data_IF_488594703401
#
_entry.id   IF_488594703401
#
_cell.length_a   1.000
_cell.length_b   1.000
_cell.length_c   1.000
_cell.angle_alpha   90.00
_cell.angle_beta   90.00
_cell.angle_gamma   90.00
#
_symmetry.space_group_name_H-M   'P 1'
#
loop_
_entity.id
_entity.type
_entity.pdbx_description
1 polymer ?
#
# COMPACT_ATOMS: atom_id res chain seq x y z
N UNK A 1 11.23 -26.78 15.65
CA UNK A 1 10.75 -26.05 15.09
C UNK A 1 11.20 -24.32 15.51
N UNK A 2 10.76 -23.30 14.52
CA UNK A 2 10.89 -22.12 15.51
C UNK A 2 9.26 -22.16 15.68
N UNK A 3 9.49 -21.34 16.69
CA UNK A 3 7.94 -21.06 17.50
C UNK A 3 6.98 -20.43 16.12
N UNK A 4 5.53 -20.79 16.70
CA UNK A 4 4.33 -20.49 15.93
C UNK A 4 4.57 -18.57 16.06
N UNK A 5 4.18 -17.65 15.15
CA UNK A 5 4.58 -16.37 15.01
C UNK A 5 2.91 -16.02 16.12
N UNK A 6 3.00 -14.76 16.72
CA UNK A 6 1.61 -14.12 16.77
C UNK A 6 1.30 -13.89 15.33
N UNK A 7 -0.11 -12.87 15.61
CA UNK A 7 -0.84 -11.93 14.77
C UNK A 7 -0.29 -10.93 14.37
N UNK A 8 0.31 -10.23 15.53
CA UNK A 8 1.26 -9.10 16.27
C UNK A 8 2.57 -9.29 15.18
N UNK A 9 2.97 -10.46 14.90
CA UNK A 9 4.24 -10.53 14.24
C UNK A 9 4.12 -10.47 12.55
N UNK A 10 2.74 -10.90 12.41
CA UNK A 10 2.90 -10.81 10.96
C UNK A 10 2.26 -9.68 10.79
N UNK A 11 1.11 -9.52 11.05
CA UNK A 11 1.20 -7.33 11.13
C UNK A 11 1.72 -6.63 10.79
N UNK A 12 3.43 -6.58 12.22
CA UNK A 12 4.43 -6.02 12.41
C UNK A 12 4.93 -6.29 10.79
N UNK A 13 4.87 -7.27 10.03
CA UNK A 13 5.69 -7.61 8.53
C UNK A 13 4.80 -6.61 7.64
N UNK A 14 3.48 -7.12 7.87
CA UNK A 14 2.95 -6.19 6.47
C UNK A 14 2.77 -4.86 6.47
N UNK A 15 2.49 -4.54 8.04
CA UNK A 15 2.88 -2.77 7.71
C UNK A 15 4.45 -1.85 7.76
N UNK A 16 5.28 -3.23 7.81
CA UNK A 16 6.76 -2.72 7.24
C UNK A 16 6.95 -2.64 5.67
N UNK A 17 5.97 -3.70 5.10
CA UNK A 17 5.59 -3.36 3.50
C UNK A 17 4.88 -2.52 3.19
N UNK A 18 3.20 -2.27 3.91
CA UNK A 18 2.39 -1.55 3.43
C UNK A 18 1.98 -0.59 5.19
N UNK A 19 2.31 0.35 4.92
CA UNK A 19 2.59 0.91 6.19
C UNK A 19 0.95 1.61 6.72
N UNK A 20 -0.03 1.47 7.83
CA UNK A 20 -1.22 1.85 7.42
C UNK A 20 -1.14 3.06 7.72
N UNK A 21 -0.26 3.97 7.82
CA UNK A 21 -0.33 5.80 7.86
C UNK A 21 -0.21 6.37 6.24
N UNK A 22 -0.14 5.22 5.00
CA UNK A 22 -0.19 5.02 4.11
C UNK A 22 -1.73 4.90 2.99
N UNK A 23 -2.63 4.13 4.30
CA UNK A 23 -3.39 4.39 3.64
C UNK A 23 -4.59 5.73 3.41
N UNK A 24 -5.39 5.37 2.48
CA UNK A 24 -6.63 6.63 2.35
C UNK A 24 -7.46 7.48 3.88
N UNK A 25 -7.44 8.15 4.01
CA UNK A 25 -8.14 8.95 5.25
C UNK A 25 -9.44 8.19 5.08
N UNK A 26 -9.86 7.64 4.72
CA UNK A 26 -11.78 7.46 4.85
C UNK A 26 -11.66 5.81 4.90
N UNK A 27 -10.31 5.12 5.02
CA UNK A 27 -9.93 3.04 4.94
C UNK A 27 -9.60 3.04 6.92
N UNK A 28 -9.96 2.12 6.59
CA UNK A 28 -10.00 1.29 7.91
C UNK A 28 -9.07 -0.03 7.88
N UNK A 29 -7.53 -0.05 7.55
CA UNK A 29 -6.44 -0.91 7.40
C UNK A 29 -6.70 -1.31 9.16
N UNK A 30 -5.72 -2.66 9.09
CA UNK A 30 -5.39 -3.51 10.07
C UNK A 30 -6.34 -4.06 10.89
N UNK A 31 -5.68 -4.49 11.93
CA UNK A 31 -6.75 -5.82 12.95
C UNK A 31 -8.09 -5.41 13.27
N UNK A 32 -8.87 -6.06 12.68
CA UNK A 32 -10.06 -5.85 12.58
C UNK A 32 -11.25 -6.29 13.80
N UNK A 33 -10.72 -7.63 14.08
CA UNK A 33 -11.42 -8.46 14.93
C UNK A 33 -10.08 -9.47 15.46
N UNK A 34 -10.11 -9.74 16.25
CA UNK A 34 -8.84 -10.92 17.48
C UNK A 34 -8.58 -10.17 18.54
N UNK A 35 -7.19 -10.99 18.96
CA UNK A 35 -6.14 -10.82 19.74
C UNK A 35 -4.91 -11.29 19.27
N UNK A 36 -4.14 -9.82 18.82
CA UNK A 36 -3.07 -9.70 18.50
C UNK A 36 -1.46 -10.43 18.92
N UNK A 37 -2.26 -11.13 20.26
CA UNK A 37 -0.69 -12.03 21.12
C UNK A 37 -1.13 -13.51 20.91
N UNK A 38 -2.28 -14.01 20.01
CA UNK A 38 -2.68 -15.41 19.30
C UNK A 38 -1.69 -15.82 18.68
N UNK A 39 -1.31 -17.01 18.79
CA UNK A 39 0.12 -17.85 17.86
C UNK A 39 -0.75 -18.55 16.58
N UNK A 40 -0.05 -18.28 15.26
CA UNK A 40 -0.67 -18.43 14.01
C UNK A 40 -0.17 -19.49 13.41
N UNK A 41 -0.58 -20.44 13.53
CA UNK A 41 0.02 -22.00 12.55
C UNK A 41 -0.49 -22.14 11.15
N UNK A 42 -1.79 -21.95 11.45
CA UNK A 42 -2.22 -21.49 9.85
C UNK A 42 -3.33 -20.58 9.46
N UNK A 43 -3.09 -20.14 8.08
CA UNK A 43 -4.31 -18.41 7.64
C UNK A 43 -4.72 -18.59 6.61
N UNK A 44 -5.53 -18.10 6.15
CA UNK A 44 -6.40 -17.86 4.99
C UNK A 44 -6.42 -16.52 4.77
N UNK A 45 -6.20 -16.24 3.06
CA UNK A 45 -6.07 -14.97 2.61
C UNK A 45 -7.14 -15.21 1.50
N UNK A 46 -7.87 -14.10 1.58
CA UNK A 46 -9.32 -13.81 0.96
C UNK A 46 -9.07 -12.55 0.35
N UNK A 47 -9.80 -12.36 -0.76
CA UNK A 47 -9.74 -10.61 -1.41
C UNK A 47 -11.16 -10.06 -0.14
N UNK A 48 -12.34 -10.44 0.21
CA UNK A 48 -12.94 -9.99 1.22
C UNK A 48 -13.36 -11.26 2.08
N UNK A 49 -13.72 -10.83 3.26
CA UNK A 49 -14.31 -11.49 4.21
C UNK A 49 -15.69 -11.86 4.19
N UNK A 50 -16.20 -13.06 3.71
CA UNK A 50 -17.43 -13.97 4.17
C UNK A 50 -17.50 -14.74 4.61
N UNK A 51 -18.93 -15.36 5.16
CA UNK A 51 -19.37 -16.34 5.59
C UNK A 51 -18.73 -17.63 4.89
N UNK A 52 -18.48 -17.84 3.54
CA UNK A 52 -17.81 -18.73 3.20
C UNK A 52 -16.33 -18.77 3.28
N UNK A 53 -15.91 -17.51 3.62
CA UNK A 53 -14.34 -17.80 3.57
C UNK A 53 -14.01 -17.75 5.35
N UNK A 54 -15.12 -17.91 6.38
CA UNK A 54 -14.96 -17.94 8.00
C UNK A 54 -15.10 -19.41 7.54
N UNK A 55 -16.19 -20.30 7.20
CA UNK A 55 -15.99 -21.64 6.84
C UNK A 55 -14.98 -22.27 6.52
N UNK A 56 -14.42 -21.70 5.89
CA UNK A 56 -12.99 -22.01 5.26
C UNK A 56 -11.97 -22.13 6.09
N UNK A 57 -11.47 -21.16 6.36
CA UNK A 57 -10.90 -20.89 7.74
C UNK A 57 -11.04 -22.09 8.91
N UNK A 58 -12.45 -22.15 9.56
CA UNK A 58 -12.57 -23.41 10.29
C UNK A 58 -12.25 -24.36 9.60
N UNK A 59 -12.20 -24.93 8.50
CA UNK A 59 -11.99 -26.36 8.10
C UNK A 59 -10.99 -26.52 8.33
N UNK A 60 -9.82 -25.11 7.59
CA UNK A 60 -8.27 -25.60 7.88
C UNK A 60 -8.13 -25.54 9.44
N UNK A 61 -8.67 -25.08 10.27
CA UNK A 61 -8.43 -25.04 11.75
C UNK A 61 -7.41 -23.43 11.95
N UNK A 62 -7.79 -22.36 11.02
CA UNK A 62 -6.94 -20.99 10.74
C UNK A 62 -7.09 -20.22 11.74
N UNK A 63 -6.44 -20.10 12.81
CA UNK A 63 -6.45 -18.53 13.57
C UNK A 63 -6.30 -17.53 12.93
N UNK A 64 -6.07 -17.22 11.66
CA UNK A 64 -6.12 -16.06 11.19
C UNK A 64 -6.60 -15.84 9.66
N UNK A 65 -7.34 -14.95 9.35
CA UNK A 65 -8.03 -14.25 7.92
C UNK A 65 -7.09 -13.28 7.69
N UNK A 66 -6.55 -13.00 6.53
CA UNK A 66 -5.97 -11.99 5.89
C UNK A 66 -7.00 -11.13 4.55
N UNK A 67 -7.11 -10.34 4.68
CA UNK A 67 -8.36 -9.96 3.22
C UNK A 67 -7.76 -8.43 2.82
N UNK A 68 -7.77 -8.32 1.48
CA UNK A 68 -7.46 -6.93 0.90
C UNK A 68 -9.00 -5.88 1.48
N UNK A 69 -9.88 -6.23 1.13
CA UNK A 69 -10.86 -5.40 1.44
C UNK A 69 -11.76 -5.56 3.41
N UNK A 70 -11.39 -4.54 4.32
CA UNK A 70 -12.15 -4.62 5.36
C UNK A 70 -13.30 -4.76 5.50
N UNK A 71 -13.49 -5.29 6.30
CA UNK A 71 -14.95 -6.03 6.82
C UNK A 71 -15.67 -4.85 7.72
N UNK A 72 -14.80 -4.23 8.40
CA UNK A 72 -15.23 -3.05 9.24
C UNK A 72 -14.66 -1.67 8.60
N UNK A 73 -14.99 -1.62 7.40
CA UNK A 73 -15.00 -0.20 6.64
C UNK A 73 -15.66 1.04 6.98
N UNK A 74 -16.69 0.94 7.51
CA UNK A 74 -17.84 1.87 8.73
C UNK A 74 -17.72 1.38 10.09
N UNK A 75 -17.73 2.46 11.09
CA UNK A 75 -18.34 2.47 12.06
C UNK A 75 -18.93 1.88 12.32
N UNK A 76 -19.10 0.61 13.54
CA UNK A 76 -20.65 0.04 13.63
C UNK A 76 -21.13 0.43 14.76
N UNK A 77 -22.32 0.87 15.24
CA UNK A 77 -23.34 1.14 16.04
C UNK A 77 -23.13 0.02 17.39
N UNK A 78 -22.98 -0.76 16.54
CA UNK A 78 -23.09 -2.33 17.65
C UNK A 78 -22.65 -3.68 16.83
N UNK A 79 -22.00 -4.74 18.09
CA UNK A 79 -21.66 -6.02 17.22
C UNK A 79 -22.38 -6.26 18.04
N UNK A 80 -23.75 -6.96 16.68
CA UNK A 80 -25.07 -7.57 17.22
C UNK A 80 -25.03 -8.84 15.84
N UNK A 81 -25.80 -9.64 16.17
CA UNK A 81 -26.45 -10.62 15.11
C UNK A 81 -27.47 -10.11 14.33
N UNK A 82 -27.54 -8.62 14.08
CA UNK A 82 -28.51 -7.70 13.55
C UNK A 82 -27.39 -7.34 12.02
N UNK A 83 -27.67 -7.51 11.36
CA UNK A 83 -27.10 -7.02 9.90
C UNK A 83 -25.96 -8.00 9.29
N UNK A 84 -25.61 -7.78 8.04
CA UNK A 84 -24.35 -8.69 7.22
C UNK A 84 -23.09 -8.50 8.13
N UNK A 85 -22.38 -6.94 8.21
CA UNK A 85 -21.16 -6.87 8.56
C UNK A 85 -20.98 -7.01 10.05
N UNK A 86 -22.22 -6.62 11.33
CA UNK A 86 -22.22 -6.40 12.77
C UNK A 86 -22.44 -8.35 12.96
N UNK A 87 -22.92 -8.81 12.54
CA UNK A 87 -23.23 -10.14 12.28
C UNK A 87 -22.10 -11.35 12.13
N UNK A 88 -21.01 -11.07 11.06
CA UNK A 88 -19.88 -11.54 10.21
C UNK A 88 -18.45 -11.12 11.64
N UNK A 89 -18.62 -10.15 11.82
CA UNK A 89 -17.82 -9.32 13.14
C UNK A 89 -18.00 -10.24 13.99
N UNK A 90 -19.22 -10.33 14.78
CA UNK A 90 -19.80 -11.73 15.78
C UNK A 90 -18.75 -13.21 15.61
N UNK A 91 -19.69 -13.10 15.00
CA UNK A 91 -18.89 -14.73 14.29
C UNK A 91 -17.58 -14.87 14.00
N UNK A 92 -16.46 -14.36 13.78
CA UNK A 92 -14.92 -14.14 13.57
C UNK A 92 -14.45 -14.14 15.08
N UNK A 93 -15.42 -12.70 16.38
CA UNK A 93 -14.89 -13.35 17.39
C UNK A 93 -15.41 -14.28 18.07
N UNK A 94 -16.68 -15.06 17.75
CA UNK A 94 -16.62 -16.21 18.51
C UNK A 94 -16.03 -17.35 18.27
N UNK A 95 -15.79 -17.64 17.27
CA UNK A 95 -14.86 -18.44 16.61
C UNK A 95 -13.25 -18.27 17.39
N UNK A 96 -12.77 -16.95 17.42
CA UNK A 96 -11.97 -16.72 17.86
C UNK A 96 -10.56 -16.80 17.13
N UNK A 97 -11.13 -16.10 15.74
CA UNK A 97 -10.50 -16.19 14.48
C UNK A 97 -10.10 -14.80 14.32
N UNK A 98 -8.45 -14.53 13.89
CA UNK A 98 -8.57 -13.02 13.65
C UNK A 98 -8.57 -12.59 12.62
N UNK A 99 -9.44 -11.54 11.98
CA UNK A 99 -9.11 -10.85 11.30
C UNK A 99 -8.39 -9.15 10.46
N UNK A 100 -7.58 -9.54 9.53
CA UNK A 100 -6.79 -8.56 9.52
C UNK A 100 -7.05 -7.94 8.24
N UNK A 101 -7.02 -6.78 7.86
CA UNK A 101 -7.07 -6.14 6.49
C UNK A 101 -6.28 -5.44 5.74
N UNK A 102 -5.17 -5.38 5.00
CA UNK A 102 -4.41 -4.45 4.03
C UNK A 102 -4.72 -4.23 2.88
N UNK A 103 -5.59 -2.78 2.72
CA UNK A 103 -6.36 -2.34 2.05
C UNK A 103 -5.35 -1.20 1.10
N UNK A 104 -5.73 0.08 1.12
CA UNK A 104 -5.36 0.88 0.27
C UNK A 104 -3.91 1.73 0.54
N UNK A 105 -3.32 0.97 1.67
CA UNK A 105 -2.02 0.72 1.98
C UNK A 105 -1.64 -0.30 1.34
N UNK A 106 -1.83 -1.10 1.01
CA UNK A 106 -1.05 -2.19 0.33
C UNK A 106 -1.49 -1.53 -1.97
N UNK A 107 -2.55 -1.05 -1.65
CA UNK A 107 -2.48 -0.22 -2.90
C UNK A 107 -1.61 0.76 -3.18
N UNK A 108 -1.19 1.53 -2.20
CA UNK A 108 -0.29 2.96 -2.30
C UNK A 108 1.46 2.27 -2.20
N UNK A 109 1.74 0.57 -1.49
CA UNK A 109 2.75 0.27 -1.57
C UNK A 109 3.94 -0.06 -2.71
N UNK A 110 4.84 -0.03 -2.64
CA UNK A 110 5.90 -0.70 -3.86
C UNK A 110 5.46 -1.95 -4.13
N UNK A 111 5.35 -2.34 -4.98
CA UNK A 111 5.24 -4.13 -5.44
C UNK A 111 4.08 -4.64 -4.53
N UNK A 112 2.80 -3.75 -4.65
CA UNK A 112 1.84 -4.25 -4.49
C UNK A 112 0.48 -4.31 -5.28
N UNK A 113 -0.71 -4.33 -4.75
CA UNK A 113 -1.75 -4.56 -5.80
C UNK A 113 -1.11 -4.13 -7.34
N UNK A 114 -1.41 -2.66 -7.30
CA UNK A 114 -1.17 -2.78 -9.00
C UNK A 114 0.15 -2.46 -10.16
N UNK A 115 1.31 -3.06 -9.05
CA UNK A 115 2.08 -3.52 -9.39
C UNK A 115 1.40 -5.07 -10.02
N UNK A 116 1.47 -5.66 -9.20
CA UNK A 116 1.25 -7.46 -9.04
C UNK A 116 -0.02 -7.13 -10.61
N UNK A 117 -1.05 -6.23 -10.79
CA UNK A 117 -1.61 -6.28 -12.04
C UNK A 117 -0.69 -5.95 -12.96
N UNK A 118 0.18 -5.13 -12.77
CA UNK A 118 1.06 -4.77 -14.14
C UNK A 118 1.98 -6.07 -14.66
N UNK A 119 2.69 -6.74 -13.33
CA UNK A 119 3.23 -7.94 -13.93
C UNK A 119 2.28 -9.16 -14.40
N UNK A 120 0.80 -9.14 -13.82
CA UNK A 120 -0.13 -10.05 -14.32
C UNK A 120 -0.18 -9.76 -16.00
N UNK A 121 -0.15 -8.60 -16.62
CA UNK A 121 -0.82 -7.98 -17.87
C UNK A 121 0.80 -8.25 -18.58
N UNK A 122 1.69 -8.10 -18.10
CA UNK A 122 3.48 -8.44 -18.61
C UNK A 122 3.93 -7.25 -19.20
N UNK A 123 3.66 -6.46 -18.17
CA UNK A 123 3.90 -4.82 -18.50
C UNK A 123 5.67 -4.74 -17.63
N UNK A 124 6.90 -4.16 -18.69
CA UNK A 124 7.84 -3.64 -17.62
C UNK A 124 7.98 -2.50 -17.96
N UNK A 125 9.13 -2.04 -17.00
CA UNK A 125 9.72 -1.00 -16.47
C UNK A 125 8.57 -0.17 -15.64
N UNK A 126 8.54 -0.57 -14.61
CA UNK A 126 6.91 -0.57 -14.04
C UNK A 126 7.22 0.29 -12.94
N UNK A 127 6.43 1.41 -12.65
CA UNK A 127 6.08 2.60 -11.41
C UNK A 127 5.08 3.14 -11.46
N UNK A 128 5.45 4.11 -9.97
CA UNK A 128 3.41 4.18 -9.95
C UNK A 128 3.13 4.95 -10.75
N UNK A 129 1.92 4.88 -10.61
CA UNK A 129 1.10 5.80 -12.20
C UNK A 129 1.17 7.63 -11.52
N UNK A 130 0.48 7.62 -10.22
CA UNK A 130 0.09 8.72 -9.05
C UNK A 130 1.16 8.41 -8.02
N UNK A 131 2.42 9.07 -7.69
CA UNK A 131 3.21 9.00 -6.56
C UNK A 131 2.62 10.35 -5.64
N UNK A 132 2.66 9.78 -4.34
CA UNK A 132 1.99 10.63 -2.99
C UNK A 132 2.74 12.05 -2.99
N UNK A 133 1.84 13.25 -3.40
CA UNK A 133 2.46 14.60 -2.74
C UNK A 133 2.40 14.91 -1.42
N UNK A 134 3.00 15.83 -0.84
CA UNK A 134 3.31 16.36 0.41
C UNK A 134 3.11 14.99 1.56
N UNK A 135 3.77 13.93 1.09
CA UNK A 135 4.03 12.73 2.08
C UNK A 135 4.97 12.79 2.40
N UNK A 136 6.54 13.47 2.54
CA UNK A 136 7.62 13.67 2.64
C UNK A 136 7.97 14.82 3.47
N UNK A 137 9.32 14.28 4.38
CA UNK A 137 9.53 15.74 5.43
C UNK A 137 11.36 15.92 5.12
N UNK A 138 11.87 16.01 5.28
CA UNK A 138 12.83 16.53 5.80
C UNK A 138 13.51 16.82 7.31
N UNK A 139 14.34 15.97 7.90
CA UNK A 139 14.51 16.14 9.21
C UNK A 139 15.87 16.64 9.56
N UNK A 140 16.17 17.67 9.76
CA UNK A 140 17.45 18.26 10.35
C UNK A 140 17.78 18.62 11.75
N UNK A 141 18.79 17.92 12.28
CA UNK A 141 19.40 17.35 13.71
C UNK A 141 20.51 17.84 13.90
N UNK A 142 20.87 18.48 14.99
CA UNK A 142 22.13 19.06 15.60
C UNK A 142 22.81 17.92 16.09
N UNK A 143 24.03 16.90 15.71
CA UNK A 143 24.22 15.62 16.86
C UNK A 143 25.64 16.28 17.27
N UNK A 144 26.47 15.99 18.58
CA UNK A 144 27.55 16.07 18.55
C UNK A 144 28.17 14.85 18.25
N UNK A 145 29.62 15.13 17.98
CA UNK A 145 30.54 13.89 17.00
C UNK A 145 30.67 13.05 17.49
N UNK A 146 30.57 12.36 19.06
CA UNK A 146 30.52 11.74 19.93
C UNK A 146 29.24 10.67 19.51
N UNK A 147 27.98 11.30 19.58
CA UNK A 147 26.82 10.30 19.20
C UNK A 147 26.49 10.09 18.31
N UNK A 148 26.81 11.09 16.95
CA UNK A 148 26.99 11.17 15.41
C UNK A 148 26.42 9.52 14.94
N UNK A 149 27.40 8.84 14.94
CA UNK A 149 26.81 7.25 14.22
C UNK A 149 25.84 6.70 14.90
N UNK A 150 25.47 6.68 15.92
CA UNK A 150 24.31 6.31 16.73
C UNK A 150 23.52 6.83 16.34
N UNK A 151 22.95 8.16 16.30
CA UNK A 151 21.50 8.53 16.03
C UNK A 151 21.54 8.59 14.95
N UNK A 152 22.35 8.87 13.57
CA UNK A 152 22.40 8.44 12.45
C UNK A 152 22.13 6.79 11.84
N UNK A 153 22.33 6.05 12.54
CA UNK A 153 21.73 4.42 12.55
C UNK A 153 20.22 4.53 13.21
N UNK A 154 20.32 4.87 14.53
CA UNK A 154 18.78 5.07 14.79
C UNK A 154 17.35 5.60 13.79
N UNK A 155 17.71 6.45 13.12
CA UNK A 155 16.97 7.39 12.85
C UNK A 155 17.29 6.58 11.20
N UNK A 156 17.79 5.65 10.87
CA UNK A 156 17.68 4.70 9.40
C UNK A 156 16.73 3.60 9.84
N UNK A 157 17.69 3.03 10.88
CA UNK A 157 16.52 1.77 11.59
C UNK A 157 15.02 2.45 12.13
N UNK A 158 14.51 3.09 12.36
CA UNK A 158 13.39 3.65 12.33
C UNK A 158 12.71 4.21 10.93
N UNK A 159 13.18 4.00 10.21
CA UNK A 159 12.49 4.26 8.90
C UNK A 159 13.45 5.67 8.10
N UNK A 160 13.98 6.17 8.60
CA UNK A 160 13.94 7.45 8.01
C UNK A 160 15.31 7.25 6.56
N UNK A 161 15.54 8.25 5.28
CA UNK A 161 16.32 7.91 4.77
C UNK A 161 16.34 6.81 3.71
N UNK A 162 15.10 6.56 3.59
CA UNK A 162 14.65 5.94 2.00
C UNK A 162 14.48 6.46 0.65
N UNK A 163 15.07 6.64 -0.35
CA UNK A 163 15.00 7.29 -1.38
C UNK A 163 15.36 6.38 -2.65
N UNK A 164 14.13 5.87 -3.69
CA UNK A 164 14.08 5.08 -4.59
C UNK A 164 14.37 3.43 -3.80
N UNK A 165 15.55 3.14 -4.50
CA UNK A 165 16.25 1.70 -3.90
C UNK A 165 17.37 2.06 -3.15
N UNK A 166 17.25 3.44 -2.72
CA UNK A 166 18.86 3.55 -1.50
C UNK A 166 18.10 3.68 -0.27
N UNK A 167 18.84 3.06 0.81
CA UNK A 167 18.11 2.83 2.31
C UNK A 167 19.41 3.80 3.15
N UNK A 168 19.08 4.19 4.52
CA UNK A 168 19.97 4.94 5.49
C UNK A 168 20.91 6.23 4.50
N UNK A 169 20.04 7.04 3.59
CA UNK A 169 20.36 7.61 2.68
C UNK A 169 20.14 9.42 3.58
N UNK A 170 21.34 9.97 3.87
CA UNK A 170 22.00 11.44 4.89
C UNK A 170 22.81 12.20 3.88
N UNK A 171 22.72 13.34 4.71
CA UNK A 171 23.44 14.42 4.50
C UNK A 171 23.80 15.03 5.85
N UNK A 172 25.38 15.04 5.61
CA UNK A 172 25.93 15.69 6.83
C UNK A 172 27.01 16.93 6.80
N UNK A 173 26.48 17.98 7.44
CA UNK A 173 27.98 18.92 7.53
C UNK A 173 28.38 19.45 9.07
N UNK A 174 29.48 19.21 8.81
CA UNK A 174 29.87 20.02 10.33
C UNK A 174 29.71 21.52 10.27
N UNK A 175 29.06 21.95 11.85
CA UNK A 175 29.30 23.09 12.06
C UNK A 175 29.45 23.32 14.08
N UNK A 176 28.75 24.41 14.55
CA UNK A 176 29.60 24.85 15.86
C UNK A 176 27.86 25.49 16.52
N UNK A 177 27.63 24.68 17.37
CA UNK A 177 26.14 25.18 18.14
C UNK A 177 26.63 25.87 19.17
N UNK A 178 25.11 27.11 19.72
CA UNK A 178 25.49 27.85 20.93
C UNK A 178 24.20 27.65 21.56
N UNK A 179 24.81 27.48 22.84
CA UNK A 179 23.34 27.69 23.67
C UNK A 179 24.00 27.75 25.18
N UNK A 180 23.10 28.28 25.76
CA UNK A 180 23.05 28.31 27.37
C UNK A 180 22.14 28.15 28.12
N UNK A 181 23.07 27.08 29.23
CA UNK A 181 22.04 26.19 29.88
C UNK A 181 20.99 26.68 31.18
N UNK A 182 20.22 26.55 31.31
CA UNK A 182 19.31 27.30 32.01
C UNK A 182 19.16 26.87 33.77
N UNK A 183 19.39 27.17 34.55
CA UNK A 183 19.29 26.94 36.18
C UNK A 183 18.69 25.47 36.58
N UNK A 184 17.20 25.15 35.57
CA UNK A 184 16.99 23.98 35.39
C UNK A 184 17.49 22.71 34.68
N UNK A 185 18.38 23.28 33.65
CA UNK A 185 18.82 22.05 33.15
C UNK A 185 19.82 21.11 33.56
N UNK A 186 19.63 20.02 32.69
CA UNK A 186 20.45 18.97 33.00
C UNK A 186 21.70 18.96 31.56
N UNK A 187 22.06 19.48 30.91
CA UNK A 187 23.45 19.33 30.16
C UNK A 187 24.23 18.18 30.52
N UNK A 188 24.34 17.74 28.83
CA UNK A 188 25.51 17.17 28.54
C UNK A 188 26.75 17.83 27.82
N UNK A 189 26.51 18.98 27.94
CA UNK A 189 27.75 19.66 27.30
C UNK A 189 27.50 21.05 28.49
N UNK A 190 28.15 21.23 29.78
CA UNK A 190 28.65 22.72 29.84
C UNK A 190 27.66 22.42 31.48
N UNK A 191 26.87 22.94 32.04
CA UNK A 191 26.78 23.41 33.42
C UNK A 191 25.51 24.28 33.70
N UNK A 192 24.69 23.38 34.94
CA UNK A 192 23.41 24.34 34.81
C UNK A 192 23.53 25.94 35.20
N UNK A 193 22.72 26.48 34.34
CA UNK A 193 22.85 27.83 35.08
C UNK A 193 24.17 28.33 35.04
N UNK A 194 25.41 27.91 33.67
CA UNK A 194 26.77 28.88 33.44
C UNK A 194 26.77 29.81 32.55
N UNK A 195 27.69 29.90 31.79
CA UNK A 195 27.69 30.81 30.72
C UNK A 195 26.98 30.40 29.32
N UNK A 196 27.69 30.83 28.04
CA UNK A 196 26.87 30.52 26.85
C UNK A 196 28.06 29.38 26.16
N UNK A 197 28.03 28.15 25.93
CA UNK A 197 28.69 27.17 25.78
C UNK A 197 28.83 26.88 24.06
N UNK A 198 29.81 26.13 23.44
CA UNK A 198 29.81 25.90 22.10
C UNK A 198 30.31 24.68 22.05
N UNK A 199 29.63 24.01 21.37
CA UNK A 199 29.39 22.44 21.07
C UNK A 199 30.23 22.08 19.30
N UNK A 200 31.03 21.21 19.44
CA UNK A 200 31.08 21.12 18.14
C UNK A 200 29.87 19.80 17.92
N UNK A 201 29.48 20.08 16.24
CA UNK A 201 28.20 19.25 16.34
C UNK A 201 28.28 19.21 14.59
N UNK A 202 27.55 18.07 14.06
CA UNK A 202 26.79 17.92 12.85
C UNK A 202 25.56 17.67 12.39
N UNK A 203 25.07 18.46 11.98
CA UNK A 203 23.76 19.15 11.43
C UNK A 203 23.91 17.57 10.39
N UNK A 204 22.82 16.75 10.52
CA UNK A 204 22.30 15.72 10.46
C UNK A 204 20.73 16.04 9.08
N UNK A 205 20.94 15.39 7.94
CA UNK A 205 19.84 16.00 7.30
C UNK A 205 19.69 14.50 6.52
N UNK A 206 17.97 13.69 7.27
CA UNK A 206 17.72 12.53 6.13
C UNK A 206 16.06 12.80 5.79
N UNK A 207 15.66 12.78 4.59
CA UNK A 207 14.19 12.22 4.32
C UNK A 207 13.48 11.23 5.33
N UNK A 208 12.22 11.48 5.99
CA UNK A 208 11.47 10.80 6.27
C UNK A 208 10.22 10.72 5.97
N UNK A 209 9.24 9.64 5.40
CA UNK A 209 8.02 9.55 4.98
C UNK A 209 7.01 9.83 6.31
N UNK A 210 5.59 10.76 6.11
CA UNK A 210 4.68 11.01 6.81
C UNK A 210 4.68 9.78 8.30
N UNK A 211 4.46 8.96 8.08
CA UNK A 211 3.84 7.79 8.58
C UNK A 211 4.91 7.18 9.44
N UNK A 212 5.80 7.92 9.21
CA UNK A 212 7.38 6.80 9.58
C UNK A 212 7.48 8.38 10.56
N UNK A 213 7.05 9.27 10.85
CA UNK A 213 7.95 10.19 11.56
C UNK A 213 7.50 9.80 13.51
N UNK A 214 6.50 9.60 13.80
CA UNK A 214 6.18 9.04 15.11
C UNK A 214 7.54 8.11 15.78
N UNK A 215 7.78 7.14 14.76
CA UNK A 215 8.79 6.30 15.27
C UNK A 215 10.02 6.91 15.26
N UNK A 216 10.68 7.64 13.53
CA UNK A 216 11.67 8.42 13.74
C UNK A 216 11.91 9.37 15.12
N UNK A 217 10.40 10.10 15.53
CA UNK A 217 10.72 10.90 16.42
C UNK A 217 11.63 10.43 17.57
N UNK A 218 10.42 9.85 17.82
CA UNK A 218 10.92 8.17 19.48
C UNK A 218 12.41 7.63 19.30
N UNK A 219 12.83 7.59 17.79
CA UNK A 219 14.34 6.62 17.98
C UNK A 219 15.36 8.16 18.13
N UNK A 220 14.90 9.40 17.43
CA UNK A 220 15.94 10.03 17.59
C UNK A 220 15.77 10.65 19.05
N UNK A 221 15.14 10.83 19.59
CA UNK A 221 14.63 11.31 21.31
C UNK A 221 15.33 10.11 22.16
N UNK A 222 15.81 8.45 21.94
CA UNK A 222 16.12 7.84 22.38
C UNK A 222 17.39 7.79 22.15
N UNK A 223 18.06 8.06 21.34
CA UNK A 223 19.07 7.65 21.05
C UNK A 223 20.25 9.25 20.72
N UNK A 224 19.19 10.82 21.15
CA UNK A 224 19.84 11.52 21.23
C UNK A 224 20.64 12.12 22.49
N UNK A 225 22.24 12.29 23.03
CA UNK A 225 22.34 12.63 24.41
C UNK A 225 22.08 13.67 25.03
N UNK A 226 21.39 14.63 24.39
CA UNK A 226 20.67 15.97 25.14
C UNK A 226 19.58 15.96 25.51
N UNK A 227 19.09 16.38 26.29
CA UNK A 227 18.29 16.35 26.92
C UNK A 227 16.41 17.30 26.52
N UNK A 228 17.07 18.47 25.61
CA UNK A 228 16.17 18.83 24.93
C UNK A 228 17.11 18.33 23.33
N UNK A 229 16.23 18.17 21.98
CA UNK A 229 17.09 17.92 21.03
C UNK A 229 16.51 18.94 20.11
N UNK A 230 17.82 19.74 19.62
CA UNK A 230 17.42 20.97 18.13
C UNK A 230 17.40 20.02 17.20
N UNK A 231 15.75 20.17 16.59
CA UNK A 231 15.37 19.61 15.24
C UNK A 231 14.57 20.85 14.43
N UNK A 232 14.47 20.27 13.03
CA UNK A 232 13.92 21.19 12.60
C UNK A 232 13.36 19.65 11.68
N UNK A 233 11.93 20.55 11.07
CA UNK A 233 11.05 19.53 10.22
C UNK A 233 10.76 20.16 9.14
N UNK A 234 10.94 20.24 8.08
CA UNK A 234 10.63 20.89 6.74
C UNK A 234 9.91 19.95 6.02
N UNK A 235 8.52 20.02 5.03
CA UNK A 235 7.44 19.29 3.91
C UNK A 235 8.71 19.34 2.94
N UNK A 236 8.76 18.39 2.14
CA UNK A 236 9.06 18.45 0.80
C UNK A 236 8.21 18.26 0.19
N UNK A 237 8.32 18.75 -1.47
CA UNK A 237 7.51 18.93 -2.41
C UNK A 237 7.68 17.96 -3.40
N UNK A 238 8.68 17.28 -3.57
CA UNK A 238 8.64 16.36 -4.57
C UNK A 238 7.49 15.26 -3.96
N UNK A 239 7.27 14.47 -5.24
CA UNK A 239 6.37 13.12 -5.17
C UNK A 239 7.21 12.42 -4.01
N UNK A 240 6.23 11.06 -3.57
CA UNK A 240 7.22 9.90 -3.24
C UNK A 240 7.17 9.30 -3.81
N UNK A 241 8.32 8.65 -4.30
CA UNK A 241 8.94 7.80 -5.27
C UNK A 241 8.72 6.26 -4.76
N UNK A 242 8.03 6.00 -3.40
CA UNK A 242 8.64 4.66 -2.81
C UNK A 242 6.50 4.77 -2.26
N UNK A 243 5.85 5.41 -2.40
CA UNK A 243 4.30 5.53 -2.37
C UNK A 243 3.42 5.79 -3.14
N UNK A 244 2.50 5.73 -3.49
CA UNK A 244 1.52 6.39 -4.64
C UNK A 244 0.24 5.03 -4.76
N UNK A 245 -0.32 5.14 -6.14
CA UNK A 245 -1.51 4.78 -6.18
C UNK A 245 -1.48 4.34 -7.93
N UNK A 246 -2.30 3.36 -8.68
CA UNK A 246 -1.53 3.00 -10.22
C UNK A 246 -0.42 2.72 -10.23
N UNK A 247 -0.28 1.79 -11.10
CA UNK A 247 1.25 1.60 -11.92
C UNK A 247 1.08 1.94 -13.30
N UNK A 248 1.95 2.49 -13.89
CA UNK A 248 2.14 2.49 -15.61
C UNK A 248 3.40 1.60 -15.89
N UNK A 249 3.47 0.95 -16.97
CA UNK A 249 4.28 0.42 -17.51
C UNK A 249 4.41 0.51 -19.31
N UNK A 250 5.23 -0.78 -19.45
CA UNK A 250 5.47 -0.86 -21.29
C UNK A 250 5.08 -2.26 -21.48
N UNK A 251 4.31 -2.49 -22.38
CA UNK A 251 4.17 -4.13 -23.47
C UNK A 251 5.52 -4.25 -23.57
N UNK A 252 6.13 -5.41 -23.73
CA UNK A 252 7.52 -5.85 -24.18
C UNK A 252 7.48 -5.21 -25.81
N UNK A 253 6.19 -5.68 -26.43
CA UNK A 253 6.11 -5.49 -27.82
C UNK A 253 4.84 -4.74 -28.05
N UNK A 254 4.61 -3.28 -28.79
CA UNK A 254 2.94 -2.98 -29.14
C UNK A 254 1.99 -3.70 -29.84
N UNK A 255 1.28 -3.97 -29.41
CA UNK A 255 0.08 -4.76 -29.79
C UNK A 255 -1.27 -3.92 -30.51
N UNK A 256 -2.41 -4.27 -30.94
CA UNK A 256 -3.31 -3.52 -31.22
C UNK A 256 -4.62 -3.95 -30.02
N UNK A 257 -5.47 -2.74 -29.77
CA UNK A 257 -5.93 -2.80 -28.49
C UNK A 257 -6.77 -3.57 -28.36
N UNK A 258 -7.46 -4.42 -29.35
CA UNK A 258 -7.78 -5.71 -29.55
C UNK A 258 -7.51 -6.69 -28.93
N UNK A 259 -5.79 -7.29 -29.32
CA UNK A 259 -5.21 -8.00 -28.95
C UNK A 259 -5.08 -7.93 -27.55
N UNK A 260 -4.34 -7.15 -26.85
CA UNK A 260 -4.77 -6.21 -25.53
C UNK A 260 -6.12 -6.95 -24.72
N UNK A 261 -7.20 -6.29 -25.21
CA UNK A 261 -8.45 -6.51 -24.45
C UNK A 261 -8.57 -8.11 -24.22
N UNK A 262 -8.19 -9.26 -25.63
CA UNK A 262 -8.22 -10.63 -25.49
C UNK A 262 -7.28 -10.86 -24.08
N UNK A 263 -6.02 -10.25 -24.18
CA UNK A 263 -5.05 -10.24 -23.28
C UNK A 263 -5.23 -10.26 -21.51
N UNK A 264 -5.92 -8.90 -21.40
CA UNK A 264 -6.35 -8.46 -20.21
C UNK A 264 -7.88 -10.11 -19.98
N UNK A 265 -8.78 -10.06 -20.68
CA UNK A 265 -9.68 -10.99 -20.45
C UNK A 265 -9.51 -12.36 -19.66
N UNK A 266 -8.29 -12.44 -20.51
CA UNK A 266 -6.99 -13.94 -20.37
C UNK A 266 -6.56 -13.76 -19.26
N UNK A 267 -5.58 -12.88 -19.18
CA UNK A 267 -4.76 -13.01 -17.80
C UNK A 267 -5.44 -12.65 -16.75
N UNK A 268 -6.81 -12.02 -16.53
CA UNK A 268 -7.76 -11.88 -15.07
C UNK A 268 -8.29 -13.08 -15.09
N UNK A 269 -8.71 -13.87 -16.00
CA UNK A 269 -10.05 -14.66 -15.99
C UNK A 269 -11.14 -13.90 -15.74
N UNK A 270 -11.37 -12.59 -16.60
CA UNK A 270 -12.72 -11.88 -17.01
C UNK A 270 -13.68 -12.74 -17.74
N UNK A 271 -14.39 -13.17 -17.43
CA UNK A 271 -15.96 -13.40 -17.91
C UNK A 271 -16.45 -12.34 -19.25
N UNK A 272 -16.02 -11.10 -18.90
CA UNK A 272 -16.64 -10.22 -19.80
C UNK A 272 -15.67 -8.59 -19.46
N UNK A 273 -15.71 -8.09 -20.51
CA UNK A 273 -15.01 -6.32 -20.15
C UNK A 273 -15.95 -5.52 -20.47
N UNK A 274 -15.81 -4.31 -19.98
CA UNK A 274 -16.64 -3.46 -20.84
C UNK A 274 -15.48 -2.60 -21.29
N UNK A 275 -15.14 -1.27 -22.30
CA UNK A 275 -13.81 -0.52 -23.02
C UNK A 275 -14.79 0.11 -23.53
N UNK A 276 -13.66 1.37 -24.00
CA UNK A 276 -13.60 2.69 -25.03
C UNK A 276 -12.58 2.52 -25.14
N UNK A 277 -12.09 2.61 -26.73
CA UNK A 277 -11.08 3.14 -27.48
C UNK A 277 -11.16 2.41 -28.83
N UNK A 278 -10.35 2.97 -29.83
CA UNK A 278 -10.22 2.25 -31.14
C UNK A 278 -9.60 0.71 -31.26
N UNK A 279 -10.38 -0.15 -31.96
CA UNK A 279 -10.08 -1.45 -31.57
C UNK A 279 -8.41 -1.93 -32.20
N UNK A 280 -8.32 -1.20 -33.73
CA UNK A 280 -7.05 -1.50 -34.19
C UNK A 280 -6.11 0.20 -33.96
N UNK A 281 -6.11 0.66 -32.53
CA UNK A 281 -5.18 1.46 -32.03
C UNK A 281 -3.90 0.78 -31.36
N UNK A 282 -3.09 1.37 -31.69
CA UNK A 282 -1.88 0.39 -30.81
C UNK A 282 -1.29 0.78 -29.36
N UNK A 283 -1.31 0.07 -28.53
CA UNK A 283 -0.91 -0.18 -27.40
C UNK A 283 0.03 -0.60 -26.51
N UNK A 284 1.36 0.24 -25.88
CA UNK A 284 2.87 -0.09 -25.84
C UNK A 284 2.60 0.45 -24.28
N UNK A 285 2.16 2.02 -23.92
CA UNK A 285 2.17 2.06 -22.54
C UNK A 285 1.16 1.94 -21.84
N UNK A 286 1.13 1.34 -21.01
CA UNK A 286 -0.07 0.99 -20.10
C UNK A 286 -0.27 1.55 -18.55
N UNK A 287 -1.28 1.96 -18.37
CA UNK A 287 -1.30 2.24 -16.37
C UNK A 287 -2.36 1.32 -15.96
N UNK A 288 -2.51 0.98 -15.17
CA UNK A 288 -3.30 0.20 -14.60
C UNK A 288 -3.91 0.84 -13.14
N UNK A 289 -4.67 0.37 -12.39
CA UNK A 289 -5.04 0.61 -11.15
C UNK A 289 -6.07 -0.98 -10.83
N UNK A 290 -5.49 -1.24 -10.00
CA UNK A 290 -6.80 -2.30 -8.94
C UNK A 290 -7.92 -1.66 -8.76
N UNK A 291 -9.27 -2.50 -8.52
CA UNK A 291 -10.04 -2.09 -8.28
C UNK A 291 -11.03 -0.46 -8.50
N UNK A 292 -11.19 0.39 -7.77
CA UNK A 292 -12.20 1.49 -8.65
C UNK A 292 -11.08 2.56 -8.87
N UNK A 293 -10.35 2.93 -9.55
CA UNK A 293 -9.28 3.51 -10.33
C UNK A 293 -10.18 5.17 -11.07
N UNK A 294 -11.52 5.29 -11.44
CA UNK A 294 -11.54 5.99 -12.52
C UNK A 294 -11.05 7.78 -12.19
N UNK A 295 -10.71 7.82 -10.79
CA UNK A 295 -10.12 8.86 -10.43
C UNK A 295 -8.95 9.20 -10.90
N UNK A 296 -8.47 8.47 -11.42
CA UNK A 296 -6.71 8.54 -12.09
C UNK A 296 -7.37 8.47 -13.64
N UNK A 297 -8.08 8.56 -14.59
CA UNK A 297 -8.18 8.55 -15.88
C UNK A 297 -7.45 9.63 -16.66
N UNK A 298 -7.44 10.90 -16.14
CA UNK A 298 -6.89 12.27 -16.28
C UNK A 298 -5.91 12.12 -16.09
N UNK A 299 -5.13 11.33 -14.99
CA UNK A 299 -3.44 10.93 -14.69
C UNK A 299 -3.12 10.23 -15.64
N UNK A 300 -3.83 9.34 -16.16
CA UNK A 300 -3.24 7.85 -17.63
C UNK A 300 -2.82 8.59 -18.44
N UNK A 301 -3.75 9.86 -18.64
CA UNK A 301 -4.08 10.26 -20.02
C UNK A 301 -2.53 11.08 -19.80
N UNK A 302 -2.47 12.54 -18.72
CA UNK A 302 -1.89 12.99 -18.63
C UNK A 302 -0.14 12.40 -18.77
N UNK A 303 -0.27 11.32 -18.07
CA UNK A 303 1.24 10.39 -18.10
C UNK A 303 1.36 9.52 -19.73
N UNK A 304 0.73 9.91 -20.45
CA UNK A 304 1.18 9.43 -22.31
C UNK A 304 0.14 7.98 -22.04
N UNK A 305 -0.49 6.96 -21.45
CA UNK A 305 -0.78 6.28 -21.46
C UNK A 305 -1.33 5.42 -22.74
N UNK A 306 -1.25 4.48 -23.55
CA UNK A 306 -2.28 4.60 -25.10
C UNK A 306 -3.63 3.56 -23.95
N UNK A 307 -3.70 2.76 -23.44
CA UNK A 307 -4.29 2.23 -21.86
C UNK A 307 -4.63 2.21 -21.01
N UNK A 308 -6.03 2.36 -20.59
CA UNK A 308 -5.69 2.65 -18.61
C UNK A 308 -6.62 1.22 -18.40
N UNK A 309 -6.13 0.56 -17.62
CA UNK A 309 -7.00 -0.95 -16.65
C UNK A 309 -7.52 -0.78 -15.94
N UNK A 310 -8.65 -0.18 -15.42
CA UNK A 310 -8.84 -0.53 -13.67
C UNK A 310 -10.48 -0.74 -13.87
N UNK A 311 -11.38 -0.69 -12.78
CA UNK A 311 -12.98 -1.01 -12.59
C UNK A 311 -13.64 -0.01 -12.15
N UNK A 312 -15.05 -0.57 -11.97
CA UNK A 312 -16.42 0.44 -11.12
C UNK A 312 -16.10 1.77 -11.77
N UNK A 313 -15.93 1.59 -13.13
CA UNK A 313 -15.76 2.84 -13.96
C UNK A 313 -17.68 3.13 -14.32
N UNK A 314 -18.07 4.30 -13.85
CA UNK A 314 -19.27 4.87 -14.03
C UNK A 314 -19.35 4.90 -15.56
N UNK A 315 -20.63 4.80 -17.01
CA UNK A 315 -21.11 5.51 -18.20
C UNK A 315 -19.66 6.97 -18.01
N UNK A 316 -20.37 8.03 -17.28
CA UNK A 316 -20.26 9.30 -17.65
C UNK A 316 -18.49 9.41 -18.19
N UNK A 317 -17.49 8.35 -17.13
CA UNK A 317 -16.51 8.63 -17.12
C UNK A 317 -15.54 8.06 -18.39
N UNK A 318 -16.27 7.16 -18.96
CA UNK A 318 -15.56 6.40 -20.56
C UNK A 318 -15.18 7.73 -21.40
N UNK A 319 -16.03 8.89 -21.05
CA UNK A 319 -16.34 9.72 -22.18
C UNK A 319 -14.84 10.78 -21.78
N UNK A 320 -14.47 10.42 -20.19
CA UNK A 320 -12.99 11.68 -20.07
C UNK A 320 -11.66 10.98 -21.08
N UNK A 321 -11.98 9.31 -21.63
CA UNK A 321 -11.18 9.47 -22.77
C UNK A 321 -10.78 10.20 -23.88
N UNK A 322 -12.05 11.00 -24.29
CA UNK A 322 -12.20 11.61 -25.79
C UNK A 322 -11.08 13.21 -26.04
N UNK A 323 -10.81 13.07 -26.80
CA UNK A 323 -10.63 14.23 -27.16
C UNK A 323 -11.30 15.32 -27.69
N UNK A 324 -10.90 16.74 -27.66
CA UNK A 324 -11.95 17.53 -28.11
C UNK A 324 -12.53 17.18 -29.38
N UNK A 325 -12.37 16.67 -30.20
CA UNK A 325 -12.92 16.44 -31.52
C UNK A 325 -13.67 15.23 -31.65
N UNK A 326 -13.59 14.48 -30.14
CA UNK A 326 -14.49 13.08 -30.10
C UNK A 326 -13.59 12.17 -30.32
N UNK A 327 -12.55 12.34 -30.84
CA UNK A 327 -11.89 10.61 -30.74
C UNK A 327 -11.35 9.98 -29.93
N UNK A 328 -11.04 9.08 -29.83
CA UNK A 328 -10.30 8.87 -28.03
C UNK A 328 -9.40 8.84 -28.53
N UNK A 329 -8.37 9.47 -26.98
CA UNK A 329 -7.05 9.38 -26.87
C UNK A 329 -6.21 8.66 -26.32
N UNK A 330 -6.78 7.84 -25.23
CA UNK A 330 -6.33 6.38 -24.82
C UNK A 330 -7.39 5.50 -24.81
N UNK A 331 -7.84 4.23 -24.95
CA UNK A 331 -8.21 2.99 -24.42
C UNK A 331 -8.39 2.82 -22.72
N UNK A 332 -9.86 2.73 -22.51
CA UNK A 332 -10.14 2.73 -21.16
C UNK A 332 -10.97 1.16 -20.84
N UNK A 333 -10.31 0.12 -19.99
CA UNK A 333 -10.36 -0.99 -19.91
C UNK A 333 -11.05 -1.17 -18.83
N UNK A 334 -12.53 -1.69 -18.67
CA UNK A 334 -13.10 -2.38 -17.16
C UNK A 334 -12.94 -3.58 -17.22
N UNK A 335 -12.13 -4.54 -17.01
CA UNK A 335 -12.46 -6.39 -16.65
C UNK A 335 -13.51 -6.52 -15.62
N UNK A 336 -13.86 -5.56 -14.24
CA UNK A 336 -14.15 -5.68 -13.08
C UNK A 336 -13.45 -5.72 -11.81
N UNK A 337 -13.79 -5.30 -11.12
CA UNK A 337 -13.33 -5.12 -9.60
C UNK A 337 -12.26 -6.41 -8.87
N UNK A 338 -13.16 -7.04 -8.55
CA UNK A 338 -12.67 -8.91 -8.36
C UNK A 338 -11.56 -9.07 -9.33
N UNK A 339 -11.81 -9.30 -10.83
CA UNK A 339 -10.94 -9.90 -11.84
C UNK A 339 -9.79 -8.89 -11.25
N UNK A 340 -9.58 -7.36 -11.13
CA UNK A 340 -8.09 -6.36 -11.04
C UNK A 340 -7.31 -7.18 -9.53
N UNK A 341 -8.29 -7.24 -8.68
CA UNK A 341 -8.14 -7.60 -7.42
C UNK A 341 -7.75 -9.07 -6.27
N UNK A 342 -8.40 -10.11 -7.23
CA UNK A 342 -8.07 -11.67 -6.49
C UNK A 342 -6.54 -11.92 -6.98
N UNK A 343 -5.86 -11.51 -7.84
CA UNK A 343 -4.37 -11.71 -7.55
C UNK A 343 -3.88 -11.24 -6.59
N UNK A 344 -4.28 -10.30 -5.44
CA UNK A 344 -3.98 -9.94 -4.11
C UNK A 344 -3.94 -10.98 -3.01
N UNK A 345 -4.52 -12.30 -3.30
CA UNK A 345 -3.90 -13.29 -2.46
C UNK A 345 -2.96 -14.13 -2.44
N UNK A 346 -2.93 -14.02 -3.94
CA UNK A 346 -0.99 -15.17 -4.31
C UNK A 346 -0.22 -13.70 -3.93
N UNK A 347 -0.18 -12.41 -4.10
CA UNK A 347 0.91 -11.71 -4.07
C UNK A 347 1.15 -11.65 -2.38
N UNK A 348 -0.15 -11.39 -1.48
CA UNK A 348 -0.05 -11.58 -0.02
C UNK A 348 0.78 -13.03 0.30
N UNK A 349 0.21 -14.28 -0.27
CA UNK A 349 0.87 -15.77 0.29
C UNK A 349 2.03 -15.43 -0.04
N UNK A 350 2.44 -15.23 -1.01
CA UNK A 350 3.66 -15.15 -2.12
C UNK A 350 4.70 -14.72 -0.93
N UNK A 351 4.38 -13.99 -0.41
CA UNK A 351 5.11 -12.74 0.54
C UNK A 351 5.06 -13.15 1.88
N UNK A 352 4.30 -13.40 2.26
CA UNK A 352 4.08 -14.15 3.98
C UNK A 352 4.76 -15.43 3.55
N UNK A 353 4.31 -16.58 2.84
CA UNK A 353 5.29 -17.53 2.74
C UNK A 353 7.13 -17.47 3.00
N UNK A 354 7.30 -16.77 2.71
CA UNK A 354 8.78 -16.11 2.83
C UNK A 354 9.14 -15.88 4.10
N UNK A 355 8.42 -15.12 4.34
CA UNK A 355 8.91 -14.07 5.25
C UNK A 355 8.34 -15.15 6.83
N UNK A 356 6.77 -16.06 7.04
CA UNK A 356 6.52 -17.00 7.62
C UNK A 356 6.74 -18.40 7.36
N UNK A 357 7.88 -18.83 7.03
CA UNK A 357 7.53 -20.04 6.50
C UNK A 357 6.92 -21.62 7.31
N UNK A 358 6.82 -21.15 8.47
CA UNK A 358 6.24 -21.62 9.36
C UNK A 358 4.62 -22.09 9.84
N UNK A 359 4.25 -21.22 8.64
CA UNK A 359 3.14 -21.01 9.12
C UNK A 359 2.15 -21.78 7.56
N UNK A 360 0.93 -22.33 7.58
CA UNK A 360 0.17 -23.25 6.35
C UNK A 360 -0.74 -21.69 5.81
N UNK A 361 -0.40 -21.65 4.89
CA UNK A 361 -0.83 -20.03 3.96
C UNK A 361 -1.97 -20.72 2.89
N UNK A 362 -3.15 -20.46 3.35
CA UNK A 362 -4.28 -20.82 2.50
C UNK A 362 -4.52 -19.44 1.61
N UNK A 363 -4.50 -19.84 0.37
CA UNK A 363 -5.53 -19.33 -0.59
C UNK A 363 -7.08 -19.67 -0.69
N UNK A 364 -7.76 -18.67 -0.45
CA UNK A 364 -9.74 -19.09 -0.74
C UNK A 364 -9.75 -19.69 -1.86
N UNK A 365 -10.16 -21.18 -1.36
CA UNK A 365 -11.19 -21.75 -3.12
C UNK A 365 -12.34 -20.94 -3.40
N UNK A 366 -13.16 -20.01 -2.37
CA UNK A 366 -14.14 -19.26 -3.02
C UNK A 366 -14.24 -18.05 -3.12
N UNK A 367 -14.43 -18.06 -4.71
CA UNK A 367 -14.57 -16.41 -5.50
C UNK A 367 -15.46 -15.90 -4.34
N UNK A 368 -15.14 -14.44 -4.10
CA UNK A 368 -15.80 -14.23 -2.98
C UNK A 368 -16.88 -12.27 -3.46
N UNK A 369 -16.43 -12.08 -4.78
CA UNK A 369 -17.62 -11.50 -5.52
C UNK A 369 -18.99 -11.64 -5.20
N UNK A 370 -19.84 -11.12 -5.13
CA UNK A 370 -21.12 -10.96 -5.09
C UNK A 370 -21.95 -10.80 -6.39
N UNK A 371 -21.07 -10.58 -7.51
CA UNK A 371 -21.58 -10.11 -8.67
C UNK A 371 -21.87 -11.60 -9.73
N UNK A 372 -22.29 -11.24 -10.38
CA UNK A 372 -22.68 -12.30 -11.77
C UNK A 372 -22.71 -11.44 -12.66
N UNK A 373 -22.45 -11.84 -13.71
CA UNK A 373 -22.17 -11.52 -15.50
C UNK A 373 -23.24 -12.56 -16.30
N UNK A 374 -24.47 -11.99 -16.66
CA UNK A 374 -25.53 -12.87 -17.27
C UNK A 374 -25.05 -12.40 -18.83
N UNK A 375 -24.93 -13.13 -19.16
CA UNK A 375 -24.37 -13.55 -21.19
C UNK A 375 -25.62 -14.20 -21.42
N UNK A 376 -26.74 -13.57 -22.09
CA UNK A 376 -27.63 -14.21 -23.03
C UNK A 376 -27.11 -15.11 -24.10
N UNK A 377 -27.80 -16.65 -24.06
CA UNK A 377 -27.34 -17.33 -24.97
C UNK A 377 -27.92 -16.46 -26.33
N UNK A 378 -26.92 -15.84 -27.02
CA UNK A 378 -26.69 -15.58 -28.28
C UNK A 378 -26.46 -16.30 -28.80
N UNK A 379 -26.84 -16.54 -30.64
CA UNK A 379 -26.59 -17.01 -31.24
C UNK A 379 -24.86 -16.38 -31.74
N UNK A 380 -24.12 -18.01 -31.77
CA UNK A 380 -22.69 -17.24 -32.13
C UNK A 380 -22.44 -16.99 -33.46
N UNK A 381 -22.45 -15.56 -33.81
CA UNK A 381 -22.31 -14.96 -34.78
C UNK A 381 -22.99 -14.20 -35.18
N UNK A 382 -22.29 -12.44 -34.83
CA UNK A 382 -22.23 -11.10 -35.33
C UNK A 382 -22.18 -10.29 -34.59
N UNK A 383 -21.08 -9.95 -34.62
CA UNK A 383 -20.42 -8.42 -33.88
C UNK A 383 -21.01 -7.85 -35.37
N UNK A 384 -21.82 -7.21 -35.07
CA UNK A 384 -23.19 -6.05 -35.84
C UNK A 384 -21.80 -4.90 -35.09
N UNK A 385 -21.21 -4.11 -36.07
CA UNK A 385 -20.33 -2.81 -36.22
C UNK A 385 -21.11 -1.50 -35.81
#
# INVERSE_FOLDING_TARGET
MPDAPAIDDITTALEAWAPPGSAQDYDNVGLQVGDASRSVTSAVLALDATPAVLAEAKAHDAELVVTHHPLLFRPLDGVTGDGYVSNLALQFAEAGIGLYSIHTNLDAAPEGVSFALAERLGLTDVGFLDGFADTLYKLAVFVPEDAFDEVRRALADAGAGRIGDYEACAFASEGTGFFKPGAGADPHIGTAGGDVESAHERKLEVEVARWNLSSVMAALQEAHPYEEVAHDLYPVKQKNSRAGLGALGHLEAPMPLSAFLDRVATRLDAGSLRYAGDPDATVERVAVCGGAGSDFIGTARGAGADAYVTADVKYHEFFETLGRDGTPQMALVDPGHYETEALTEALLRDRLRETFPQVDWHRTDTTTSPMRTFVPAGDAGTVSS
#
